data_IF_388854334626
#
_entry.id   IF_388854334626
#
_cell.length_a   1.000
_cell.length_b   1.000
_cell.length_c   1.000
_cell.angle_alpha   90.00
_cell.angle_beta   90.00
_cell.angle_gamma   90.00
#
_symmetry.space_group_name_H-M   'P 1'
#
loop_
_entity.id
_entity.type
_entity.pdbx_description
1 polymer ?
#
# COMPACT_ATOMS: atom_id res chain seq x y z
N UNK A 1 -9.65 0.76 -13.07
CA UNK A 1 -9.67 1.85 -12.10
C UNK A 1 -8.75 3.44 -12.60
N UNK A 2 -9.49 4.60 -13.28
CA UNK A 2 -8.55 5.53 -13.16
C UNK A 2 -8.55 5.95 -12.28
N UNK A 3 -6.94 6.62 -12.40
CA UNK A 3 -6.69 7.34 -11.32
C UNK A 3 -5.78 8.56 -11.66
N UNK A 4 -5.76 9.63 -10.98
CA UNK A 4 -4.66 10.61 -11.14
C UNK A 4 -3.42 10.96 -9.56
N UNK A 5 -2.39 11.20 -10.12
CA UNK A 5 -1.10 11.54 -9.07
C UNK A 5 -1.13 13.15 -9.28
N UNK A 6 -1.33 13.28 -7.35
CA UNK A 6 -1.29 14.58 -7.14
C UNK A 6 -0.17 15.20 -7.70
N UNK A 7 1.05 14.25 -7.26
CA UNK A 7 2.87 14.99 -7.18
C UNK A 7 3.20 14.90 -8.63
N UNK A 8 2.07 14.45 -9.55
CA UNK A 8 2.47 14.68 -11.23
C UNK A 8 1.71 15.88 -11.77
N UNK A 9 0.69 16.11 -11.27
CA UNK A 9 -0.34 16.73 -12.18
C UNK A 9 0.20 18.16 -11.77
N UNK A 10 0.14 18.63 -13.25
CA UNK A 10 0.51 20.13 -13.16
C UNK A 10 -0.94 21.07 -13.05
N UNK A 11 -1.96 20.61 -13.05
CA UNK A 11 -3.36 21.10 -13.53
C UNK A 11 -3.61 21.97 -14.30
N UNK A 12 -2.62 21.88 -15.57
CA UNK A 12 -2.55 22.22 -16.76
C UNK A 12 -4.27 22.41 -17.41
N UNK A 13 -5.51 21.50 -17.55
CA UNK A 13 -7.03 21.03 -17.72
C UNK A 13 -6.78 20.06 -19.09
N UNK A 14 -5.64 19.85 -19.79
CA UNK A 14 -5.91 19.48 -20.77
C UNK A 14 -6.52 17.69 -20.74
N UNK A 15 -7.22 17.04 -19.75
CA UNK A 15 -7.95 16.18 -19.46
C UNK A 15 -9.26 16.28 -19.58
N UNK A 16 -9.57 17.25 -18.89
CA UNK A 16 -11.04 18.16 -18.97
C UNK A 16 -11.35 18.03 -20.48
N UNK A 17 -10.80 18.90 -21.21
CA UNK A 17 -10.88 19.13 -22.58
C UNK A 17 -11.17 17.97 -23.28
N UNK A 18 -10.70 17.26 -23.03
CA UNK A 18 -10.72 15.86 -24.43
C UNK A 18 -11.34 14.64 -23.05
N UNK A 19 -12.18 14.96 -22.35
CA UNK A 19 -12.97 14.04 -21.70
C UNK A 19 -14.57 14.21 -22.46
N UNK A 20 -14.91 13.35 -23.10
CA UNK A 20 -16.18 12.88 -23.97
C UNK A 20 -17.18 13.06 -22.70
N UNK A 21 -17.21 12.60 -21.26
CA UNK A 21 -18.06 12.28 -20.57
C UNK A 21 -18.24 13.98 -19.38
N UNK A 22 -17.36 14.75 -19.89
CA UNK A 22 -17.35 15.86 -18.74
C UNK A 22 -17.17 15.12 -17.29
N UNK A 23 -16.75 14.44 -17.12
CA UNK A 23 -16.04 13.64 -15.99
C UNK A 23 -15.02 13.79 -14.91
N UNK A 24 -14.32 15.17 -15.62
CA UNK A 24 -13.27 15.64 -15.10
C UNK A 24 -12.95 16.80 -14.60
N UNK A 25 -12.98 17.49 -12.99
CA UNK A 25 -12.81 19.05 -13.01
C UNK A 25 -11.57 19.19 -12.46
N UNK A 26 -11.01 20.55 -11.93
CA UNK A 26 -9.73 20.82 -11.30
C UNK A 26 -10.27 21.23 -10.30
N UNK A 27 -9.90 20.53 -9.05
CA UNK A 27 -9.98 21.14 -7.52
C UNK A 27 -8.54 21.12 -6.94
N UNK A 28 -8.60 22.32 -6.47
CA UNK A 28 -7.16 22.58 -5.66
C UNK A 28 -5.72 22.50 -6.39
N UNK A 29 -6.18 22.88 -7.81
CA UNK A 29 -4.97 22.37 -8.88
C UNK A 29 -5.00 21.37 -9.76
N UNK A 30 -5.23 20.52 -8.75
CA UNK A 30 -5.10 19.03 -9.36
C UNK A 30 -6.83 18.34 -10.12
N UNK A 31 -6.31 17.32 -11.07
CA UNK A 31 -7.39 16.62 -11.66
C UNK A 31 -8.05 15.74 -10.82
N UNK A 32 -9.43 16.02 -10.66
CA UNK A 32 -10.09 14.78 -10.11
C UNK A 32 -11.31 13.78 -11.50
N UNK A 33 -11.24 12.93 -11.02
CA UNK A 33 -12.02 12.21 -11.54
C UNK A 33 -13.19 11.34 -11.07
N UNK A 34 -14.43 11.69 -11.94
CA UNK A 34 -15.37 11.41 -11.09
C UNK A 34 -16.07 10.31 -11.28
N UNK A 35 -15.61 9.18 -10.75
CA UNK A 35 -16.16 7.49 -10.98
C UNK A 35 -17.41 7.29 -11.33
N UNK A 36 -18.60 8.09 -11.36
CA UNK A 36 -19.43 7.74 -11.47
C UNK A 36 -19.96 8.36 -13.10
N UNK A 37 -19.32 9.11 -13.67
CA UNK A 37 -19.57 9.17 -14.80
C UNK A 37 -18.44 8.92 -16.08
N UNK A 38 -17.18 8.54 -15.30
CA UNK A 38 -16.09 7.96 -16.16
C UNK A 38 -16.19 6.19 -16.75
N UNK A 39 -16.47 6.52 -18.15
CA UNK A 39 -16.76 5.13 -18.69
C UNK A 39 -15.30 4.55 -19.14
N UNK A 40 -14.19 5.08 -18.41
CA UNK A 40 -12.81 4.36 -18.57
C UNK A 40 -12.69 4.55 -20.14
N UNK A 41 -13.13 5.47 -21.14
CA UNK A 41 -11.96 5.48 -22.60
C UNK A 41 -10.89 5.75 -22.84
N UNK A 42 -10.13 5.62 -21.27
CA UNK A 42 -8.73 6.45 -21.60
C UNK A 42 -8.35 7.69 -22.81
N UNK A 43 -8.97 8.46 -22.92
CA UNK A 43 -8.99 9.76 -23.43
C UNK A 43 -7.64 10.45 -23.03
N UNK A 44 -7.98 10.67 -21.43
CA UNK A 44 -7.66 11.50 -20.28
C UNK A 44 -6.17 10.76 -20.32
N UNK A 45 -6.02 9.61 -20.33
CA UNK A 45 -4.38 9.07 -19.97
C UNK A 45 -3.90 9.43 -21.27
N UNK A 46 -4.19 9.19 -22.63
CA UNK A 46 -3.41 9.43 -23.59
C UNK A 46 -2.91 11.12 -23.33
N UNK A 47 -3.54 11.54 -23.42
CA UNK A 47 -3.62 12.98 -23.54
C UNK A 47 -2.67 13.90 -22.35
N UNK A 48 -2.50 13.04 -21.53
CA UNK A 48 -1.74 13.73 -19.98
C UNK A 48 -0.30 13.94 -20.41
N UNK A 49 0.26 15.33 -20.84
CA UNK A 49 1.84 15.40 -20.77
C UNK A 49 2.59 14.75 -19.57
N UNK A 50 2.28 15.10 -18.56
CA UNK A 50 2.98 14.94 -17.14
C UNK A 50 2.82 13.05 -16.84
N UNK A 51 1.85 12.69 -17.76
CA UNK A 51 2.34 11.33 -17.24
C UNK A 51 1.52 10.63 -15.59
N UNK A 52 0.68 12.07 -15.42
CA UNK A 52 0.17 12.27 -14.15
C UNK A 52 -1.42 11.28 -14.29
N UNK A 53 -2.20 10.46 -15.21
CA UNK A 53 -3.01 9.82 -14.92
C UNK A 53 -2.77 8.35 -15.19
N UNK A 54 -3.07 7.36 -14.29
CA UNK A 54 -2.83 5.75 -14.54
C UNK A 54 -4.03 5.29 -14.65
N UNK A 55 -4.17 4.27 -14.88
CA UNK A 55 -5.18 3.37 -15.44
C UNK A 55 -4.80 1.82 -14.86
N UNK A 56 -5.86 1.09 -13.79
CA UNK A 56 -5.22 0.34 -13.27
C UNK A 56 -6.74 -1.03 -13.39
N UNK A 57 -6.17 -2.11 -13.87
CA UNK A 57 -6.74 -2.95 -14.22
C UNK A 57 -6.78 -4.59 -13.36
N UNK A 58 -7.30 -5.07 -13.25
CA UNK A 58 -7.57 -6.90 -12.09
C UNK A 58 -6.03 -6.60 -10.88
N UNK A 59 -6.56 -5.58 -10.07
CA UNK A 59 -6.00 -5.26 -8.57
C UNK A 59 -6.53 -6.55 -8.01
N UNK A 60 -5.27 -7.34 -7.96
CA UNK A 60 -4.76 -8.27 -6.49
C UNK A 60 -3.69 -8.13 -5.62
N UNK A 61 -3.59 -7.77 -4.28
CA UNK A 61 -2.99 -7.14 -3.64
C UNK A 61 -2.92 -8.11 -2.76
N UNK A 62 -1.55 -8.66 -1.78
CA UNK A 62 -1.83 -9.47 -0.67
C UNK A 62 -1.01 -7.96 0.20
N UNK A 63 -2.05 -7.56 1.10
CA UNK A 63 -1.55 -6.83 1.85
C UNK A 63 -1.85 -7.73 3.51
N UNK A 64 -0.33 -7.09 4.24
CA UNK A 64 -0.38 -7.87 5.30
C UNK A 64 -0.09 -6.71 6.92
N UNK A 65 -1.29 -7.24 7.35
CA UNK A 65 -1.16 -6.46 9.06
C UNK A 65 -0.35 -6.72 10.01
N UNK A 66 0.64 -5.93 10.65
CA UNK A 66 0.87 -6.56 11.87
C UNK A 66 0.57 -6.30 13.49
N UNK A 67 0.27 -7.06 13.85
CA UNK A 67 -0.81 -7.25 14.97
C UNK A 67 -0.52 -8.17 16.16
N UNK A 68 -0.59 -8.19 17.37
CA UNK A 68 -0.63 -8.60 18.52
C UNK A 68 -2.06 -9.47 19.07
N UNK A 69 -2.80 -8.94 18.87
CA UNK A 69 -4.48 -9.76 19.48
C UNK A 69 -5.73 -9.84 18.39
N UNK A 70 -5.03 -9.34 16.51
CA UNK A 70 -5.82 -9.62 16.05
C UNK A 70 -6.79 -8.24 15.10
N UNK A 71 -6.68 -7.34 16.03
CA UNK A 71 -7.96 -6.63 15.72
C UNK A 71 -6.89 -4.83 15.70
N UNK A 72 -5.62 -4.76 16.57
CA UNK A 72 -4.94 -3.68 16.76
C UNK A 72 -3.76 -3.46 15.67
N UNK A 73 -2.98 -2.63 15.27
CA UNK A 73 -1.52 -2.32 15.25
C UNK A 73 -1.02 -1.92 15.66
N UNK A 74 -0.09 -3.10 15.88
CA UNK A 74 0.81 -2.87 17.27
C UNK A 74 1.31 -1.26 17.16
N UNK A 75 1.19 -0.84 18.55
CA UNK A 75 1.44 0.69 18.30
C UNK A 75 2.92 1.29 19.45
N UNK A 76 3.60 0.13 19.55
CA UNK A 76 4.55 0.30 20.47
C UNK A 76 6.36 -0.41 20.39
N UNK A 77 5.84 -0.41 19.27
CA UNK A 77 7.91 -0.86 18.65
C UNK A 77 7.27 -2.11 17.81
N UNK A 78 7.90 -1.29 16.01
CA UNK A 78 8.21 -2.16 15.33
C UNK A 78 7.28 -3.17 14.38
N UNK A 79 6.86 -2.52 13.42
CA UNK A 79 5.60 -3.71 12.72
C UNK A 79 6.61 -5.66 12.86
N UNK A 80 7.70 -5.34 12.23
CA UNK A 80 8.71 -6.66 12.46
C UNK A 80 8.59 -7.39 13.50
N UNK A 81 8.07 -7.14 14.93
CA UNK A 81 8.05 -7.88 15.56
C UNK A 81 6.08 -8.10 16.73
N UNK A 82 5.51 -7.85 15.63
CA UNK A 82 4.38 -7.93 16.10
C UNK A 82 4.07 -9.94 16.10
N UNK A 83 3.27 -10.25 16.88
CA UNK A 83 3.36 -12.00 16.96
C UNK A 83 2.46 -12.72 15.97
N UNK A 84 1.52 -11.93 14.75
CA UNK A 84 0.97 -11.89 13.38
C UNK A 84 0.74 -11.00 12.96
N UNK A 85 1.00 -11.61 11.60
CA UNK A 85 0.63 -11.00 10.07
C UNK A 85 -0.74 -11.32 9.82
N UNK A 86 -1.37 -10.61 10.03
CA UNK A 86 -3.47 -11.15 9.06
C UNK A 86 -3.07 -10.41 8.10
N UNK A 87 -3.47 -11.18 6.58
CA UNK A 87 -3.12 -11.14 5.63
C UNK A 87 -4.98 -10.50 4.92
N UNK A 88 -4.95 -10.07 4.06
CA UNK A 88 -5.89 -9.47 3.45
C UNK A 88 -6.26 -9.39 1.92
N UNK A 89 -6.37 -9.74 1.00
CA UNK A 89 -6.50 -9.72 -0.51
C UNK A 89 -7.80 -8.55 -0.49
N UNK A 90 -6.38 -7.30 -1.52
CA UNK A 90 -7.59 -6.22 -2.14
C UNK A 90 -7.98 -6.70 -3.60
N UNK A 91 -9.36 -6.75 -3.71
CA UNK A 91 -9.53 -7.13 -5.37
C UNK A 91 -10.79 -6.43 -5.72
N UNK A 92 -10.54 -5.38 -6.94
CA UNK A 92 -11.65 -4.63 -7.84
C UNK A 92 -12.67 -3.75 -6.69
N UNK A 93 -12.11 -3.79 -5.60
CA UNK A 93 -12.60 -2.69 -4.60
C UNK A 93 -13.20 -3.53 -3.69
N UNK A 94 -13.04 -4.63 -3.25
CA UNK A 94 -13.31 -5.31 -2.09
C UNK A 94 -11.69 -6.11 -1.57
N UNK A 95 -12.44 -6.27 0.28
CA UNK A 95 -11.15 -6.73 0.35
C UNK A 95 -11.58 -8.37 1.03
N UNK A 96 -10.83 -9.02 1.07
CA UNK A 96 -11.20 -10.82 1.92
C UNK A 96 -10.08 -10.92 2.74
N UNK A 97 -9.80 -11.38 4.32
CA UNK A 97 -9.38 -11.69 5.14
C UNK A 97 -9.23 -13.09 4.65
N UNK A 98 -8.11 -13.35 4.16
CA UNK A 98 -7.02 -14.69 3.84
C UNK A 98 -6.63 -15.05 4.87
N UNK A 99 -5.94 -14.94 5.73
CA UNK A 99 -4.78 -15.79 6.29
C UNK A 99 -4.47 -15.16 8.36
N UNK A 100 -4.02 -15.75 8.48
CA UNK A 100 -2.86 -15.25 9.84
C UNK A 100 -1.82 -16.23 9.74
N UNK A 101 -1.05 -15.23 9.83
CA UNK A 101 0.92 -16.11 9.33
C UNK A 101 1.33 -15.74 10.56
N UNK A 102 1.92 -16.64 12.17
CA UNK A 102 2.78 -16.78 13.08
C UNK A 102 4.28 -16.37 13.32
N UNK A 103 4.67 -15.62 13.48
CA UNK A 103 6.37 -15.21 13.34
C UNK A 103 6.69 -16.55 13.88
N UNK A 104 7.03 -17.55 13.72
CA UNK A 104 7.80 -18.56 14.67
C UNK A 104 9.31 -17.91 14.71
N UNK A 105 9.53 -17.39 16.07
CA UNK A 105 10.39 -17.19 16.67
C UNK A 105 11.26 -18.49 16.66
N UNK A 106 12.62 -18.43 16.49
CA UNK A 106 13.80 -19.09 16.40
C UNK A 106 13.63 -19.35 17.93
N UNK A 107 14.05 -20.23 18.43
CA UNK A 107 14.50 -20.56 20.29
C UNK A 107 15.73 -19.51 20.56
N UNK A 108 15.15 -18.75 21.60
CA UNK A 108 16.96 -17.88 21.73
C UNK A 108 17.39 -19.07 22.61
N UNK A 109 18.27 -19.73 22.69
CA UNK A 109 19.24 -19.99 23.40
C UNK A 109 19.62 -19.14 24.22
N UNK A 110 19.41 -18.85 25.27
CA UNK A 110 19.60 -17.99 25.84
C UNK A 110 20.89 -17.20 26.94
N UNK A 111 21.85 -17.45 25.44
CA UNK A 111 23.46 -16.75 25.79
C UNK A 111 23.69 -16.13 24.48
N UNK A 112 22.99 -15.91 23.51
CA UNK A 112 23.39 -14.72 22.46
C UNK A 112 22.89 -13.02 22.27
N UNK A 113 23.56 -12.58 22.78
CA UNK A 113 23.79 -11.03 22.43
C UNK A 113 22.71 -10.07 21.37
N UNK A 114 21.46 -9.35 21.38
CA UNK A 114 21.17 -8.67 20.47
C UNK A 114 21.65 -9.12 19.31
N UNK A 115 20.76 -8.85 18.02
CA UNK A 115 20.98 -8.47 16.43
C UNK A 115 21.19 -9.63 15.59
N UNK A 116 20.43 -10.96 16.15
CA UNK A 116 20.37 -12.30 15.03
C UNK A 116 20.36 -12.25 13.55
N UNK A 117 20.68 -12.42 12.55
CA UNK A 117 20.14 -12.61 11.11
C UNK A 117 19.04 -13.32 10.73
N UNK A 118 18.75 -14.55 12.09
CA UNK A 118 17.83 -15.52 12.51
C UNK A 118 16.21 -14.75 12.42
N UNK A 119 16.31 -13.59 13.10
CA UNK A 119 14.62 -12.50 13.35
C UNK A 119 14.39 -12.12 12.00
N UNK A 120 15.45 -11.68 10.90
CA UNK A 120 15.10 -11.76 9.73
C UNK A 120 14.28 -12.75 8.82
N UNK A 121 14.91 -13.84 8.67
CA UNK A 121 14.62 -15.24 8.21
C UNK A 121 13.35 -15.56 8.52
N UNK A 122 12.60 -15.77 9.54
CA UNK A 122 11.59 -16.12 10.23
C UNK A 122 10.50 -14.72 10.05
N UNK A 123 10.53 -13.50 10.23
CA UNK A 123 9.42 -12.12 9.49
C UNK A 123 9.83 -12.39 8.08
N UNK A 124 10.85 -13.01 7.13
CA UNK A 124 10.97 -12.69 5.52
C UNK A 124 9.76 -14.33 5.44
N UNK A 125 10.08 -15.20 6.11
CA UNK A 125 9.03 -16.41 5.53
C UNK A 125 7.68 -16.29 6.17
N UNK A 126 7.34 -15.35 6.85
CA UNK A 126 5.92 -14.99 7.32
C UNK A 126 5.53 -14.33 6.25
N UNK A 127 6.14 -13.18 5.60
CA UNK A 127 6.04 -12.08 4.36
C UNK A 127 6.14 -12.51 2.79
N UNK A 128 6.47 -13.79 2.68
CA UNK A 128 6.25 -14.31 1.30
C UNK A 128 5.25 -14.38 0.99
N UNK A 129 5.21 -14.04 -0.85
CA UNK A 129 3.99 -13.47 -1.33
C UNK A 129 3.58 -12.70 -0.97
N UNK A 130 3.78 -11.42 0.06
CA UNK A 130 3.20 -10.31 0.32
C UNK A 130 3.48 -8.99 -0.68
N UNK A 131 2.23 -8.46 -1.19
CA UNK A 131 2.99 -7.23 -1.86
C UNK A 131 3.03 -5.93 -0.88
N UNK A 132 2.58 -6.16 0.17
CA UNK A 132 2.63 -4.69 0.91
C UNK A 132 2.19 -5.07 2.51
N UNK A 133 3.53 -4.11 2.82
CA UNK A 133 3.25 -4.39 4.55
C UNK A 133 2.71 -3.07 5.18
N UNK A 134 1.82 -2.93 6.08
CA UNK A 134 1.32 -1.98 6.52
C UNK A 134 1.69 -1.97 8.21
N UNK A 135 1.61 -0.78 8.67
CA UNK A 135 1.91 -0.27 9.94
C UNK A 135 2.11 0.89 10.32
N UNK A 136 2.27 0.84 11.87
CA UNK A 136 2.70 2.55 12.18
C UNK A 136 4.33 3.05 12.27
N UNK A 137 5.27 2.12 12.18
CA UNK A 137 6.63 2.25 12.27
C UNK A 137 7.39 1.16 11.67
N UNK A 138 8.05 0.91 11.32
CA UNK A 138 9.53 -0.15 10.10
C UNK A 138 10.65 0.05 11.12
N UNK A 139 11.19 -0.67 11.45
CA UNK A 139 12.26 -0.95 11.76
C UNK A 139 13.99 -1.00 10.90
N UNK A 140 14.79 -0.39 11.48
CA UNK A 140 16.06 -0.55 10.21
C UNK A 140 16.11 -2.60 9.62
N UNK A 141 15.66 -3.14 10.35
CA UNK A 141 15.38 -4.64 9.74
C UNK A 141 14.54 -4.95 8.17
N UNK A 142 13.42 -4.36 8.53
CA UNK A 142 12.42 -4.08 7.55
C UNK A 142 12.97 -3.51 6.19
N UNK A 143 13.47 -2.12 6.65
CA UNK A 143 13.89 -1.13 5.22
C UNK A 143 14.65 -1.97 4.73
N UNK A 144 15.48 -3.05 5.11
CA UNK A 144 16.52 -4.24 4.67
C UNK A 144 15.70 -4.78 3.25
N UNK A 145 14.54 -5.30 3.40
CA UNK A 145 13.40 -5.93 2.74
C UNK A 145 12.09 -4.94 1.94
N UNK A 146 12.74 -3.69 1.90
CA UNK A 146 11.67 -2.63 0.70
C UNK A 146 11.76 -3.11 -0.81
N UNK A 147 12.80 -4.10 -1.53
CA UNK A 147 12.56 -4.19 -2.52
C UNK A 147 11.41 -5.49 -2.57
N UNK A 148 11.29 -6.59 -1.77
CA UNK A 148 10.35 -7.72 -1.50
C UNK A 148 8.67 -6.93 -1.77
N UNK A 149 8.55 -6.22 -0.87
CA UNK A 149 7.01 -5.61 -1.10
C UNK A 149 7.65 -3.68 -0.54
N UNK A 150 6.00 -3.18 -0.51
CA UNK A 150 5.89 -1.97 -0.41
C UNK A 150 5.73 -1.86 1.13
N UNK A 151 6.51 -0.97 1.56
CA UNK A 151 6.06 -0.53 3.23
C UNK A 151 5.19 0.64 3.53
N UNK A 152 4.27 0.77 3.62
CA UNK A 152 2.94 1.59 3.54
C UNK A 152 3.08 1.65 5.33
N UNK A 153 3.02 2.92 5.90
CA UNK A 153 3.36 4.14 7.54
C UNK A 153 1.76 4.41 7.19
N UNK A 154 0.98 3.79 8.31
CA UNK A 154 -0.39 4.64 8.54
C UNK A 154 -0.72 4.84 10.25
N UNK A 155 -1.35 5.83 10.09
CA UNK A 155 -1.80 6.34 11.48
C UNK A 155 -3.12 6.30 12.00
N UNK A 156 -2.71 4.89 11.93
CA UNK A 156 -4.44 4.09 12.15
C UNK A 156 -4.32 3.20 13.62
N UNK A 157 -5.11 3.15 14.85
CA UNK A 157 -5.26 1.97 15.75
C UNK A 157 -5.51 0.99 15.45
N UNK A 158 -6.81 0.50 14.61
CA UNK A 158 -7.38 -0.51 14.22
C UNK A 158 -6.71 -0.68 12.81
N UNK A 159 -7.04 -2.52 12.74
CA UNK A 159 -6.73 -3.35 11.25
C UNK A 159 -8.06 -2.41 10.95
N UNK A 160 -9.10 -2.48 10.84
CA UNK A 160 -10.58 -1.95 10.00
C UNK A 160 -10.02 -0.44 9.10
N UNK A 161 -9.90 0.51 10.17
CA UNK A 161 -9.02 2.05 9.64
C UNK A 161 -7.80 1.84 8.63
N UNK A 162 -7.12 0.91 9.17
CA UNK A 162 -5.96 0.38 8.28
C UNK A 162 -6.50 0.15 6.89
N UNK A 163 -7.26 -0.70 6.59
CA UNK A 163 -7.84 -0.91 5.84
C UNK A 163 -8.58 -0.04 4.92
N UNK A 164 -9.49 0.85 5.52
CA UNK A 164 -9.75 1.74 4.60
C UNK A 164 -9.00 2.36 4.15
N UNK A 165 -7.79 3.07 4.71
CA UNK A 165 -6.96 3.68 4.59
C UNK A 165 -5.76 3.29 3.31
N UNK A 166 -5.66 1.58 3.37
CA UNK A 166 -5.01 1.44 2.05
C UNK A 166 -5.89 1.07 0.83
N UNK A 167 -7.07 0.59 1.19
CA UNK A 167 -8.38 0.94 -0.23
C UNK A 167 -8.41 2.96 -0.67
N UNK A 168 -8.30 3.70 -0.10
CA UNK A 168 -8.40 4.72 -0.69
C UNK A 168 -6.86 5.42 -1.03
N UNK A 169 -5.76 4.60 -0.34
CA UNK A 169 -4.67 5.11 -1.22
C UNK A 169 -4.54 3.90 -1.98
N UNK A 170 -5.16 3.10 -2.21
CA UNK A 170 -4.72 1.95 -3.27
C UNK A 170 -3.99 2.19 -4.54
N UNK A 171 -4.14 3.33 -5.36
CA UNK A 171 -3.23 3.53 -7.09
C UNK A 171 -1.78 4.02 -6.23
N UNK A 172 -1.78 5.28 -5.30
CA UNK A 172 -0.37 5.18 -4.60
C UNK A 172 0.32 4.11 -4.59
N UNK A 173 -0.19 3.18 -3.85
CA UNK A 173 0.19 2.05 -3.40
C UNK A 173 0.52 0.86 -4.60
N UNK A 174 -0.16 0.80 -6.02
CA UNK A 174 0.41 0.48 -6.57
C UNK A 174 1.45 0.83 -8.06
N UNK A 175 1.47 2.65 -7.75
CA UNK A 175 2.90 2.86 -8.47
C UNK A 175 3.83 3.03 -7.76
N UNK A 176 4.11 2.82 -6.10
CA UNK A 176 4.99 2.45 -5.15
C UNK A 176 5.60 1.39 -5.77
N UNK A 177 4.99 -0.04 -5.59
CA UNK A 177 4.81 -1.52 -5.91
C UNK A 177 5.73 -1.77 -7.28
N UNK A 178 5.38 -0.68 -7.94
CA UNK A 178 6.03 -0.80 -9.39
C UNK A 178 7.54 0.01 -10.01
N UNK A 179 7.68 0.62 -9.17
CA UNK A 179 9.31 1.35 -8.96
C UNK A 179 10.11 0.33 -8.56
N UNK A 180 11.44 0.68 -9.98
CA UNK A 180 12.50 -0.28 -9.15
C UNK A 180 13.72 -0.25 -7.87
N UNK A 181 13.46 1.37 -7.40
CA UNK A 181 13.60 1.38 -6.20
C UNK A 181 12.60 2.31 -5.28
N UNK A 182 12.37 1.18 -4.51
CA UNK A 182 10.66 0.98 -3.52
C UNK A 182 11.21 2.06 -2.51
N UNK A 183 10.61 3.56 -2.27
CA UNK A 183 10.67 3.74 -0.53
C UNK A 183 9.46 3.70 0.43
N UNK A 184 9.77 3.56 1.62
CA UNK A 184 8.17 3.79 2.51
C UNK A 184 7.23 4.66 1.84
N UNK A 185 6.16 4.57 2.03
CA UNK A 185 5.34 5.33 1.69
C UNK A 185 4.22 5.43 3.35
N UNK A 186 3.95 6.69 3.34
CA UNK A 186 2.91 7.22 4.97
C UNK A 186 1.68 7.83 3.83
N UNK A 187 0.75 6.70 4.42
CA UNK A 187 -0.90 6.68 3.87
C UNK A 187 -1.83 7.82 5.16
N UNK A 188 -2.22 8.40 4.24
CA UNK A 188 -2.99 9.77 5.12
C UNK A 188 -4.80 9.26 4.56
#
# INVERSE_FOLDING_TARGET
MMHVSENKCVGCGLCVDVCPQEGITLSKGVAQIEKDKCVECRSCLQECPQGAISFFENINLVVAFGTDDGNTLKSDNHVGMSKYFRLYRFSDGQEDFTEQRKIIKYKEDATKTHGDPGKAKATASALENVDILVGQMFGPNITRLRNKFVCAVVRKNTIDDAIQTVRKNINEIIEEKDKKDRRGIVLN
#
